data_IF_844740270226
#
_entry.id   IF_844740270226
#
_cell.length_a   1.000
_cell.length_b   1.000
_cell.length_c   1.000
_cell.angle_alpha   90.00
_cell.angle_beta   90.00
_cell.angle_gamma   90.00
#
_symmetry.space_group_name_H-M   'P 1'
#
loop_
_entity.id
_entity.type
_entity.pdbx_description
1 polymer ?
#
# COMPACT_ATOMS: atom_id res chain seq x y z
N UNK A 1 -10.01 24.49 -4.61
CA UNK A 1 -8.32 24.17 -3.95
C UNK A 1 -7.82 25.36 -3.82
N UNK A 2 -8.64 25.54 -2.28
CA UNK A 2 -8.60 26.82 -1.57
C UNK A 2 -6.98 26.77 -0.79
N UNK A 3 -6.69 25.89 -0.29
CA UNK A 3 -5.32 26.34 -0.08
C UNK A 3 -4.36 24.90 -0.62
N UNK A 4 -2.78 25.54 -0.70
CA UNK A 4 -1.92 23.92 -1.31
C UNK A 4 -0.98 23.93 -0.05
N UNK A 5 -1.08 22.73 0.10
CA UNK A 5 -0.16 21.81 0.89
C UNK A 5 1.30 21.13 0.46
N UNK A 6 2.08 20.96 0.75
CA UNK A 6 3.25 20.37 0.88
C UNK A 6 2.61 18.52 0.17
N UNK A 7 3.33 17.77 -0.83
CA UNK A 7 2.69 16.51 -0.86
C UNK A 7 1.34 16.38 -2.07
N UNK A 8 0.77 17.46 -1.97
CA UNK A 8 -0.47 17.50 -3.00
C UNK A 8 -1.87 16.84 -1.70
N UNK A 9 -3.03 17.17 -1.98
CA UNK A 9 -4.29 15.89 -1.19
C UNK A 9 -4.56 14.85 -1.84
N UNK A 10 -4.11 14.71 -2.55
CA UNK A 10 -4.13 13.29 -3.05
C UNK A 10 -3.43 12.55 -2.47
N UNK A 11 -2.13 12.95 -2.33
CA UNK A 11 -0.82 11.79 -2.08
C UNK A 11 -0.93 11.82 -0.53
N UNK A 12 -1.36 13.01 0.59
CA UNK A 12 -2.20 12.73 1.93
C UNK A 12 -3.11 11.69 2.28
N UNK A 13 -4.33 11.65 0.87
CA UNK A 13 -4.79 10.36 1.25
C UNK A 13 -4.57 9.33 0.94
N UNK A 14 -3.42 9.36 -0.18
CA UNK A 14 -2.98 8.08 -0.49
C UNK A 14 -1.98 7.24 0.58
N UNK A 15 -0.95 8.31 1.40
CA UNK A 15 -0.27 7.77 2.24
C UNK A 15 -1.11 7.63 3.40
N UNK A 16 -2.12 7.87 3.78
CA UNK A 16 -3.24 7.51 4.99
C UNK A 16 -3.96 5.78 4.91
N UNK A 17 -4.07 5.70 3.90
CA UNK A 17 -4.74 4.33 3.23
C UNK A 17 -3.93 3.33 2.89
N UNK A 18 -2.32 3.73 2.94
CA UNK A 18 -1.22 3.12 2.86
C UNK A 18 -0.90 2.67 4.24
N UNK A 19 -0.91 3.52 5.35
CA UNK A 19 -0.78 3.37 6.63
C UNK A 19 -1.42 2.99 7.59
N UNK A 20 -2.54 2.69 6.85
CA UNK A 20 -3.94 1.65 7.57
C UNK A 20 -3.64 0.38 6.79
N UNK A 21 -3.42 0.32 5.96
CA UNK A 21 -3.31 -0.83 5.40
C UNK A 21 -1.65 -1.55 5.86
N UNK A 22 -0.73 -1.28 6.04
CA UNK A 22 0.20 -1.37 6.99
C UNK A 22 -0.02 -2.09 7.70
N UNK A 23 -0.86 -1.71 8.56
CA UNK A 23 -1.09 -1.91 10.08
C UNK A 23 -2.10 -2.79 10.12
N UNK A 24 -2.71 -2.96 9.39
CA UNK A 24 -3.25 -4.34 8.83
C UNK A 24 -2.94 -5.66 8.70
N UNK A 25 -2.16 -5.04 8.00
CA UNK A 25 -1.03 -6.60 7.47
C UNK A 25 -0.25 -7.21 8.89
N UNK A 26 0.39 -5.92 9.86
CA UNK A 26 0.90 -6.16 10.69
C UNK A 26 0.28 -6.66 11.62
N UNK A 27 -0.85 -6.32 11.97
CA UNK A 27 -1.66 -6.68 12.94
C UNK A 27 -2.52 -8.20 12.87
N UNK A 28 -1.94 -8.73 11.58
CA UNK A 28 -2.32 -10.05 10.97
C UNK A 28 -4.33 -10.27 10.59
N UNK A 29 -4.44 -9.18 10.29
CA UNK A 29 -5.90 -8.96 10.29
C UNK A 29 -6.37 -9.46 8.76
N UNK A 30 -5.63 -9.16 7.77
CA UNK A 30 -5.95 -9.69 6.50
C UNK A 30 -4.11 -9.80 5.50
N UNK A 31 -4.40 -10.63 5.02
CA UNK A 31 -3.17 -10.66 3.73
C UNK A 31 -3.02 -9.18 2.24
N UNK A 32 -1.77 -9.35 2.11
CA UNK A 32 -1.99 -8.08 1.08
C UNK A 32 -2.51 -7.89 -0.18
N UNK A 33 -3.12 -9.15 -0.58
CA UNK A 33 -4.20 -9.37 -1.83
C UNK A 33 -5.50 -8.94 -1.06
N UNK A 34 -6.02 -9.58 -0.08
CA UNK A 34 -7.37 -9.33 0.69
C UNK A 34 -7.44 -7.36 1.15
N UNK A 35 -6.68 -7.34 1.68
CA UNK A 35 -6.26 -5.38 1.72
C UNK A 35 -6.45 -4.68 0.21
N UNK A 36 -5.84 -5.31 -0.84
CA UNK A 36 -6.13 -4.79 -2.30
C UNK A 36 -7.29 -5.04 -2.82
N UNK A 37 -7.78 -6.00 -2.91
CA UNK A 37 -9.21 -6.37 -3.19
C UNK A 37 -10.34 -5.93 -2.50
N UNK A 38 -9.88 -5.44 -1.21
CA UNK A 38 -11.05 -4.57 -0.22
C UNK A 38 -11.18 -2.95 -0.94
N UNK A 39 -10.09 -3.01 -1.23
CA UNK A 39 -9.73 -1.06 -1.53
C UNK A 39 -10.27 -0.96 -3.13
N UNK A 40 -10.24 -2.24 -4.25
CA UNK A 40 -10.55 -1.93 -5.58
C UNK A 40 -12.49 -2.27 -5.12
N UNK A 41 -12.73 -3.29 -4.21
CA UNK A 41 -14.38 -3.22 -4.25
C UNK A 41 -15.20 -2.85 -3.16
N UNK A 42 -14.30 -2.47 -2.11
CA UNK A 42 -15.38 -1.67 -1.51
C UNK A 42 -14.91 0.22 -1.45
N UNK A 43 -13.82 0.28 -2.00
CA UNK A 43 -13.37 1.72 -1.68
C UNK A 43 -13.35 1.79 -3.54
N UNK A 44 -13.63 1.35 -4.52
CA UNK A 44 -13.52 1.67 -5.68
C UNK A 44 -12.30 2.14 -6.65
N UNK A 45 -11.10 2.22 -5.54
CA UNK A 45 -10.03 2.04 -6.11
C UNK A 45 -9.89 1.49 -7.62
N UNK A 46 -8.92 2.08 -8.57
CA UNK A 46 -8.74 1.26 -9.45
C UNK A 46 -7.63 0.50 -9.06
N UNK A 47 -6.50 0.11 -8.06
CA UNK A 47 -5.58 -0.68 -7.77
C UNK A 47 -5.76 -0.73 -6.09
N UNK A 48 -5.15 -1.19 -5.58
CA UNK A 48 -5.42 -1.80 -4.31
C UNK A 48 -3.85 -0.68 -3.79
N UNK A 49 -3.93 -0.34 -2.25
CA UNK A 49 -2.78 0.06 -1.75
C UNK A 49 -1.27 0.29 -1.75
N UNK A 50 -1.45 -1.66 -2.36
CA UNK A 50 0.01 -2.41 -2.16
C UNK A 50 1.11 -2.11 -3.84
N UNK A 51 -0.50 -2.53 -4.22
CA UNK A 51 -0.16 -2.31 -5.80
C UNK A 51 0.13 -0.73 -6.38
N UNK A 52 -0.41 0.39 -5.85
CA UNK A 52 -0.27 1.57 -5.71
C UNK A 52 1.18 2.10 -5.73
N UNK A 53 1.92 1.64 -4.98
CA UNK A 53 3.27 1.75 -4.34
C UNK A 53 4.30 1.32 -5.41
N UNK A 54 3.83 -0.08 -5.73
CA UNK A 54 4.98 -0.63 -6.44
C UNK A 54 5.26 0.22 -7.66
N UNK A 55 4.42 1.08 -8.31
CA UNK A 55 4.09 1.72 -9.52
C UNK A 55 5.11 2.91 -9.23
N UNK A 56 5.12 3.40 -8.57
CA UNK A 56 5.64 4.66 -8.23
C UNK A 56 7.02 5.29 -7.83
N UNK A 57 7.46 3.77 -7.63
CA UNK A 57 9.27 3.58 -7.89
C UNK A 57 9.54 3.88 -6.78
N UNK A 58 9.13 4.29 -5.68
CA UNK A 58 8.97 4.89 -4.41
C UNK A 58 8.83 3.46 -3.37
N UNK A 59 10.01 3.11 -3.16
CA UNK A 59 10.17 1.70 -2.35
C UNK A 59 8.93 1.59 -1.23
N UNK A 60 7.98 0.91 -0.24
CA UNK A 60 7.41 1.17 0.46
C UNK A 60 8.22 1.80 1.57
N UNK A 61 8.44 2.71 2.17
CA UNK A 61 9.02 3.28 3.30
C UNK A 61 8.90 2.13 4.23
N UNK A 62 9.95 1.26 3.82
CA UNK A 62 10.22 0.20 5.34
C UNK A 62 10.78 0.55 6.16
N UNK A 63 11.56 1.62 6.05
CA UNK A 63 11.94 2.61 7.50
C UNK A 63 10.87 2.32 8.64
N UNK A 64 9.69 2.77 8.18
CA UNK A 64 8.35 2.81 9.06
C UNK A 64 7.90 1.68 9.20
N UNK A 65 8.27 0.72 8.66
CA UNK A 65 7.40 -0.98 8.48
C UNK A 65 8.48 -1.49 9.38
N UNK A 66 7.36 -2.55 10.88
CA UNK A 66 8.02 -3.62 11.65
C UNK A 66 9.17 -4.22 10.58
N UNK A 67 10.13 -4.76 11.36
CA UNK A 67 11.31 -5.88 10.78
C UNK A 67 10.28 -6.83 10.46
N UNK A 68 8.87 -7.41 11.39
CA UNK A 68 8.37 -8.53 10.72
C UNK A 68 7.67 -9.05 9.49
N UNK A 69 7.19 -7.53 8.73
CA UNK A 69 6.48 -7.69 7.35
C UNK A 69 7.20 -6.91 6.37
N UNK A 70 8.72 -7.15 6.33
CA UNK A 70 9.65 -6.35 5.31
C UNK A 70 9.67 -7.58 4.33
N UNK A 71 9.51 -9.10 4.69
CA UNK A 71 10.48 -9.78 3.40
C UNK A 71 8.64 -10.46 3.57
N UNK A 72 8.19 -10.34 4.00
CA UNK A 72 6.56 -10.40 3.34
C UNK A 72 6.46 -9.33 2.50
N UNK A 73 6.95 -8.04 2.37
CA UNK A 73 6.39 -6.53 1.32
C UNK A 73 7.17 -7.59 0.17
N UNK A 74 8.48 -7.48 0.44
CA UNK A 74 9.93 -8.24 -0.21
C UNK A 74 9.01 -8.92 -1.48
N UNK A 75 8.81 -10.69 -1.07
CA UNK A 75 8.60 -11.61 -1.54
C UNK A 75 7.20 -10.61 -2.23
N UNK A 76 6.07 -10.13 -1.97
CA UNK A 76 5.02 -10.15 -2.78
C UNK A 76 5.34 -8.76 -3.76
N UNK A 77 6.66 -7.93 -3.72
CA UNK A 77 7.38 -7.09 -4.66
C UNK A 77 7.33 -8.29 -5.65
N UNK A 78 8.47 -8.70 -5.05
CA UNK A 78 9.16 -9.34 -6.61
C UNK A 78 7.99 -10.49 -7.33
N UNK A 79 6.57 -11.50 -6.66
CA UNK A 79 5.33 -11.74 -6.98
C UNK A 79 4.95 -10.92 -8.14
N UNK A 80 4.60 -9.75 -7.86
CA UNK A 80 3.84 -9.28 -8.32
C UNK A 80 4.59 -8.68 -10.32
N UNK A 81 6.00 -7.83 -9.69
CA UNK A 81 6.77 -7.79 -10.83
C UNK A 81 7.19 -8.94 -11.89
N UNK A 82 6.56 -10.51 -11.29
CA UNK A 82 6.49 -10.99 -12.03
C UNK A 82 5.38 -11.73 -12.87
N UNK A 83 4.41 -11.19 -12.49
CA UNK A 83 2.84 -10.90 -13.34
C UNK A 83 1.99 -12.49 -12.58
N UNK A 84 2.94 -12.78 -11.01
CA UNK A 84 2.23 -13.70 -10.67
C UNK A 84 1.38 -13.74 -9.07
N UNK A 85 1.19 -12.48 -9.15
CA UNK A 85 0.32 -12.00 -7.83
C UNK A 85 -1.51 -11.13 -7.70
#
# INVERSE_FOLDING_TARGET
MDKEINGFIANRILNAIRDEAVFLLEGGYASITDIDAACRTALGHPRGPFELQDMSGVPFRVEDSSPQIRQTLADWAERFARGSA
#
